data_IF_694927184178
#
_entry.id   IF_694927184178
#
_cell.length_a   1.000
_cell.length_b   1.000
_cell.length_c   1.000
_cell.angle_alpha   90.00
_cell.angle_beta   90.00
_cell.angle_gamma   90.00
#
_symmetry.space_group_name_H-M   'P 1'
#
loop_
_entity.id
_entity.type
_entity.pdbx_description
1 polymer ?
#
# COMPACT_ATOMS: atom_id res chain seq x y z
N UNK A 1 42.06 -22.58 3.04
CA UNK A 1 41.90 -21.24 3.73
C UNK A 1 40.44 -20.97 3.56
N UNK A 2 39.89 -20.97 5.21
CA UNK A 2 38.47 -20.44 5.32
C UNK A 2 38.59 -18.93 5.69
N UNK A 3 37.49 -18.93 4.26
CA UNK A 3 37.23 -17.49 4.33
C UNK A 3 36.26 -17.20 4.84
N UNK A 4 37.26 -16.23 6.37
CA UNK A 4 36.30 -15.87 7.12
C UNK A 4 35.01 -14.51 6.67
N UNK A 5 34.12 -14.97 6.17
CA UNK A 5 33.05 -13.74 6.01
C UNK A 5 32.80 -13.14 7.27
N UNK A 6 32.28 -11.84 6.96
CA UNK A 6 31.56 -11.37 8.24
C UNK A 6 30.29 -11.82 8.32
N UNK A 7 29.87 -12.39 9.94
CA UNK A 7 28.99 -12.95 10.49
C UNK A 7 27.30 -11.97 10.25
N UNK A 8 26.49 -12.55 9.81
CA UNK A 8 25.32 -11.89 9.12
C UNK A 8 24.08 -12.15 10.38
N UNK A 9 23.49 -11.66 10.71
CA UNK A 9 22.15 -12.10 11.14
C UNK A 9 22.00 -13.26 10.52
N UNK A 10 20.86 -14.50 11.54
CA UNK A 10 20.86 -15.72 10.69
C UNK A 10 19.31 -15.24 10.13
N UNK A 11 18.82 -14.54 10.68
CA UNK A 11 17.37 -13.95 10.09
C UNK A 11 17.33 -13.89 9.04
N UNK A 12 18.08 -13.38 8.22
CA UNK A 12 18.35 -12.63 6.58
C UNK A 12 18.19 -13.51 5.70
N UNK A 13 18.65 -15.01 6.44
CA UNK A 13 18.58 -15.97 5.29
C UNK A 13 17.78 -16.45 4.96
N UNK A 14 16.49 -16.56 5.57
CA UNK A 14 14.94 -16.49 5.12
C UNK A 14 14.41 -15.47 5.07
N UNK A 15 15.39 -14.65 4.41
CA UNK A 15 13.97 -13.63 3.84
C UNK A 15 14.22 -13.17 2.25
N UNK A 16 13.02 -13.48 1.74
CA UNK A 16 13.23 -13.22 -0.22
C UNK A 16 13.68 -11.63 -0.46
N UNK A 17 14.31 -11.60 -0.95
CA UNK A 17 14.44 -10.12 -1.70
C UNK A 17 13.61 -9.73 -2.25
N UNK A 18 12.81 -8.41 -1.94
CA UNK A 18 11.87 -7.81 -2.47
C UNK A 18 11.62 -7.77 -4.07
N UNK A 19 10.64 -8.50 -4.52
CA UNK A 19 10.80 -8.53 -6.20
C UNK A 19 9.27 -7.54 -6.40
N UNK A 20 10.05 -6.28 -7.13
CA UNK A 20 8.78 -5.07 -7.52
C UNK A 20 8.08 -5.59 -8.98
N UNK A 21 7.36 -4.88 -9.11
CA UNK A 21 6.63 -5.15 -10.42
C UNK A 21 7.52 -4.94 -11.67
N UNK A 22 7.48 -6.03 -12.36
CA UNK A 22 8.01 -5.92 -13.78
C UNK A 22 8.24 -4.39 -14.52
N UNK A 23 9.56 -4.16 -15.06
CA UNK A 23 9.00 -3.03 -16.17
C UNK A 23 8.70 -3.31 -17.17
N UNK A 24 8.33 -2.21 -17.98
CA UNK A 24 7.53 -2.45 -19.15
C UNK A 24 8.96 -2.58 -20.21
N UNK A 25 9.19 -3.30 -21.13
CA UNK A 25 10.64 -3.57 -22.00
C UNK A 25 10.92 -2.11 -22.86
N UNK A 26 12.39 -1.62 -22.63
CA UNK A 26 12.59 -0.72 -22.91
C UNK A 26 12.47 -1.03 -24.65
N UNK A 27 11.97 -0.79 -25.62
CA UNK A 27 12.29 -0.75 -27.31
C UNK A 27 12.06 -1.76 -27.62
N UNK A 28 10.13 -2.19 -27.19
CA UNK A 28 9.48 -2.65 -28.40
C UNK A 28 8.29 -2.13 -28.52
N UNK A 29 7.53 -2.73 -29.14
CA UNK A 29 5.82 -2.10 -28.86
C UNK A 29 5.52 -1.11 -28.06
N UNK A 30 4.90 -0.64 -27.75
CA UNK A 30 4.40 0.36 -26.65
C UNK A 30 3.72 -0.76 -25.55
N UNK A 31 4.47 -0.59 -24.34
CA UNK A 31 4.09 -1.87 -23.38
C UNK A 31 3.72 -1.04 -21.92
N UNK A 32 2.68 -1.17 -21.54
CA UNK A 32 1.80 -0.60 -20.69
C UNK A 32 2.30 -1.74 -19.25
N UNK A 33 2.51 -0.89 -18.05
CA UNK A 33 2.86 -1.32 -17.12
C UNK A 33 2.12 -1.04 -15.82
N UNK A 34 0.88 -2.33 -15.64
CA UNK A 34 -0.20 -2.45 -15.20
C UNK A 34 0.45 -3.36 -13.95
N UNK A 35 1.40 -3.26 -13.59
CA UNK A 35 2.01 -4.20 -12.17
C UNK A 35 2.39 -3.97 -10.83
N UNK A 36 1.92 -2.34 -10.80
CA UNK A 36 3.06 -1.66 -9.64
C UNK A 36 1.71 -0.91 -8.59
N UNK A 37 0.45 -0.47 -8.76
CA UNK A 37 -0.54 0.42 -8.40
C UNK A 37 -0.05 1.68 -8.66
N UNK A 38 0.66 1.98 -9.91
CA UNK A 38 1.23 3.31 -9.95
C UNK A 38 0.04 4.34 -10.10
N UNK A 39 -0.12 5.59 -10.32
CA UNK A 39 -1.51 6.63 -11.06
C UNK A 39 -0.73 6.80 -12.73
N UNK A 40 -1.48 6.55 -13.62
CA UNK A 40 -0.99 7.05 -15.09
C UNK A 40 -1.11 8.19 -15.66
N UNK A 41 -1.65 8.72 -14.87
CA UNK A 41 -1.64 10.73 -15.14
C UNK A 41 -0.57 11.59 -13.97
N UNK A 42 0.49 11.94 -15.42
CA UNK A 42 1.53 12.73 -14.49
C UNK A 42 1.51 13.30 -13.11
N UNK A 43 2.29 14.00 -12.84
CA UNK A 43 2.18 14.86 -11.36
C UNK A 43 1.39 16.20 -12.38
N UNK A 44 0.18 16.66 -11.41
CA UNK A 44 0.05 18.33 -11.53
C UNK A 44 0.60 18.66 -12.02
N UNK A 45 0.69 20.20 -12.89
CA UNK A 45 1.60 21.28 -13.60
C UNK A 45 1.87 21.56 -12.19
N UNK A 46 1.15 22.21 -11.38
CA UNK A 46 1.95 23.03 -9.91
C UNK A 46 2.77 22.68 -9.17
N UNK A 47 2.33 21.09 -8.88
CA UNK A 47 3.13 19.97 -8.16
C UNK A 47 4.68 19.95 -8.99
N UNK A 48 4.74 19.64 -10.13
CA UNK A 48 5.84 19.47 -10.31
C UNK A 48 6.68 21.14 -10.78
N UNK A 49 5.53 22.18 -10.98
CA UNK A 49 6.38 23.55 -11.19
C UNK A 49 7.06 24.04 -9.17
N UNK A 50 6.60 23.61 -8.22
CA UNK A 50 7.26 23.38 -7.12
C UNK A 50 8.18 22.28 -6.74
N UNK A 51 8.21 21.12 -7.51
CA UNK A 51 9.47 20.12 -7.74
C UNK A 51 10.76 20.97 -8.37
N UNK A 52 10.39 21.52 -9.34
CA UNK A 52 11.60 22.22 -10.47
C UNK A 52 12.19 23.06 -9.40
N UNK A 53 11.16 23.96 -8.92
CA UNK A 53 11.68 25.18 -8.00
C UNK A 53 12.81 24.54 -6.83
N UNK A 54 12.53 23.81 -6.01
CA UNK A 54 13.19 23.07 -4.80
C UNK A 54 14.19 22.33 -5.52
N UNK A 55 15.04 21.90 -6.66
CA UNK A 55 15.44 21.14 -7.49
C UNK A 55 17.03 22.06 -7.27
N UNK A 56 17.13 23.68 -7.42
CA UNK A 56 17.91 24.41 -6.74
C UNK A 56 18.76 24.36 -6.04
N UNK A 57 18.33 23.23 -4.95
CA UNK A 57 18.55 23.44 -3.04
C UNK A 57 18.89 22.11 -2.88
N UNK A 58 19.20 21.12 -4.21
CA UNK A 58 19.57 19.39 -3.63
C UNK A 58 21.25 19.76 -2.59
N UNK A 59 21.60 20.77 -2.96
CA UNK A 59 23.02 20.54 -1.53
C UNK A 59 23.13 21.10 -0.45
N UNK A 60 21.49 20.86 0.11
CA UNK A 60 21.38 21.43 1.38
C UNK A 60 20.36 20.42 1.90
N UNK A 61 20.61 19.56 3.29
CA UNK A 61 19.97 19.09 3.34
C UNK A 61 18.63 19.07 3.85
N UNK A 62 17.19 18.43 3.47
CA UNK A 62 15.76 18.83 3.99
C UNK A 62 15.40 19.31 4.92
N UNK A 63 14.47 19.98 5.50
CA UNK A 63 13.79 20.15 6.85
C UNK A 63 13.35 18.67 7.60
N UNK A 64 14.29 18.39 8.25
CA UNK A 64 13.76 17.03 9.29
C UNK A 64 12.90 16.71 9.64
N UNK A 65 12.01 18.02 10.08
CA UNK A 65 10.90 18.08 10.56
C UNK A 65 9.49 17.44 9.59
N UNK A 66 9.79 17.93 8.75
CA UNK A 66 8.52 18.01 7.40
C UNK A 66 8.16 18.91 8.24
N UNK A 67 8.38 20.12 8.80
CA UNK A 67 7.38 21.04 9.38
C UNK A 67 6.29 21.81 8.44
N UNK A 68 6.21 22.14 6.90
CA UNK A 68 5.86 22.57 6.31
C UNK A 68 4.57 21.59 5.81
N UNK A 69 4.90 20.18 5.69
CA UNK A 69 4.09 19.67 5.10
C UNK A 69 3.17 18.48 6.24
N UNK A 70 3.64 18.44 7.71
CA UNK A 70 3.37 18.18 9.09
C UNK A 70 1.97 19.36 9.39
N UNK A 71 2.38 20.72 9.08
CA UNK A 71 1.22 21.60 8.89
C UNK A 71 -0.03 21.41 8.19
N UNK A 72 0.51 20.91 7.16
CA UNK A 72 -0.56 21.22 5.99
C UNK A 72 -1.46 19.78 6.43
N UNK A 73 -1.34 18.62 7.03
CA UNK A 73 -1.49 16.95 7.07
C UNK A 73 -2.11 17.68 8.99
N UNK A 74 -1.83 18.14 9.45
CA UNK A 74 -2.53 18.64 11.11
C UNK A 74 -4.09 19.43 10.70
N UNK A 75 -3.67 20.83 9.79
CA UNK A 75 -4.67 21.75 9.11
C UNK A 75 -5.71 20.66 8.89
N UNK A 76 -6.13 19.98 7.60
CA UNK A 76 -6.65 19.19 6.76
C UNK A 76 -7.53 18.07 7.47
N UNK A 77 -6.48 17.00 8.49
CA UNK A 77 -7.21 16.47 8.95
C UNK A 77 -7.93 16.27 10.21
N UNK A 78 -7.46 17.67 10.80
CA UNK A 78 -8.12 18.37 12.49
C UNK A 78 -7.31 17.69 12.93
N UNK A 79 -6.34 17.51 13.27
CA UNK A 79 -5.14 16.20 14.55
C UNK A 79 -4.26 16.87 14.61
N UNK A 80 -3.77 17.02 16.05
CA UNK A 80 -2.30 17.71 16.48
C UNK A 80 -1.34 17.13 15.54
N UNK A 81 -0.62 18.19 15.81
CA UNK A 81 0.92 17.72 14.87
C UNK A 81 1.87 16.98 15.68
N UNK A 82 1.75 16.56 16.95
CA UNK A 82 1.85 15.66 17.56
C UNK A 82 1.69 13.90 17.60
N UNK A 83 0.42 14.13 16.65
CA UNK A 83 0.48 13.05 16.23
C UNK A 83 0.25 12.20 14.55
N UNK A 84 1.51 12.86 14.39
CA UNK A 84 1.43 12.80 12.69
C UNK A 84 3.41 12.28 13.05
N UNK A 85 3.70 11.28 12.05
CA UNK A 85 4.70 11.01 11.93
C UNK A 85 4.83 10.66 10.37
N UNK A 86 6.04 10.93 9.77
CA UNK A 86 6.26 11.44 7.95
C UNK A 86 7.50 9.97 7.94
N UNK A 87 7.57 9.78 6.61
CA UNK A 87 8.71 8.66 6.33
C UNK A 87 8.92 8.61 4.64
N UNK A 88 9.54 7.73 4.17
CA UNK A 88 10.19 7.02 3.10
C UNK A 88 9.28 6.46 2.04
N UNK A 89 8.15 7.01 2.10
CA UNK A 89 6.76 6.07 1.87
C UNK A 89 6.20 5.91 2.65
N UNK A 90 5.09 5.03 2.66
CA UNK A 90 4.01 4.34 3.69
C UNK A 90 5.09 2.99 4.11
N UNK A 91 6.07 2.61 3.10
CA UNK A 91 6.95 1.15 3.42
C UNK A 91 7.90 1.32 4.70
N UNK A 92 8.28 2.61 4.21
CA UNK A 92 9.12 3.26 5.63
C UNK A 92 8.77 3.65 6.89
N UNK A 93 7.60 4.23 6.97
CA UNK A 93 6.72 4.63 7.96
C UNK A 93 6.12 2.75 8.91
N UNK A 94 5.69 1.72 7.71
CA UNK A 94 5.60 0.35 8.57
C UNK A 94 7.05 0.06 8.77
N UNK A 95 7.96 0.28 8.11
CA UNK A 95 9.80 -0.22 9.12
C UNK A 95 10.02 0.66 10.54
N UNK A 96 9.01 1.95 10.08
CA UNK A 96 9.46 2.50 11.90
C UNK A 96 8.18 2.27 12.82
N UNK A 97 7.23 1.75 12.32
CA UNK A 97 6.04 0.97 13.36
C UNK A 97 6.47 0.04 13.73
N UNK A 98 7.45 -0.97 12.84
CA UNK A 98 7.74 -1.96 13.64
C UNK A 98 8.95 -2.09 14.09
N UNK A 99 9.85 -1.09 14.24
CA UNK A 99 10.93 -0.71 15.15
C UNK A 99 10.41 -0.19 16.15
N UNK A 100 9.22 0.67 16.46
CA UNK A 100 8.78 0.98 17.53
C UNK A 100 8.54 0.03 18.51
N UNK A 101 7.57 -1.11 17.72
CA UNK A 101 6.90 -1.84 18.37
C UNK A 101 7.10 -3.60 18.31
N UNK A 102 8.08 -3.76 17.74
CA UNK A 102 8.10 -5.22 17.68
C UNK A 102 9.83 -6.01 17.42
N UNK A 103 10.39 -6.86 17.94
CA UNK A 103 11.80 -7.56 18.19
C UNK A 103 11.53 -9.00 17.85
N UNK A 104 13.20 -9.64 18.56
CA UNK A 104 12.86 -10.69 18.53
C UNK A 104 11.58 -11.17 20.06
N UNK A 105 11.64 -12.79 19.57
CA UNK A 105 10.22 -12.81 20.83
C UNK A 105 8.62 -12.51 19.86
N UNK A 106 8.50 -11.09 19.56
CA UNK A 106 7.33 -10.68 19.49
C UNK A 106 6.55 -11.32 18.29
N UNK A 107 5.53 -10.92 18.04
CA UNK A 107 4.78 -11.54 16.98
C UNK A 107 4.27 -9.84 16.41
N UNK A 108 3.63 -10.21 15.26
CA UNK A 108 3.26 -9.41 13.96
C UNK A 108 2.00 -10.14 13.18
N UNK A 109 0.29 -9.92 13.41
CA UNK A 109 -0.34 -10.11 12.68
C UNK A 109 -0.96 -9.35 11.75
N UNK A 110 -0.90 -10.46 10.23
CA UNK A 110 -1.64 -9.22 9.30
C UNK A 110 -2.32 -10.88 8.82
N UNK A 111 -3.42 -10.01 7.80
CA UNK A 111 -3.77 -11.56 6.64
C UNK A 111 -3.12 -11.74 5.85
N UNK A 112 -3.61 -12.74 5.05
CA UNK A 112 -2.64 -13.70 3.79
C UNK A 112 -3.66 -14.62 2.92
N UNK A 113 -3.17 -14.02 1.80
CA UNK A 113 -2.07 -12.97 1.06
C UNK A 113 -2.76 -11.27 1.28
N UNK A 114 -1.75 -10.63 1.96
CA UNK A 114 -1.82 -9.44 1.77
C UNK A 114 -0.35 -8.47 1.25
N UNK A 115 0.14 -7.46 1.67
CA UNK A 115 0.70 -6.66 0.76
C UNK A 115 2.43 -6.87 1.31
N UNK A 116 3.11 -7.58 0.13
CA UNK A 116 4.32 -8.74 0.35
C UNK A 116 5.63 -7.99 0.83
N UNK A 117 5.25 -6.49 1.65
CA UNK A 117 6.09 -6.14 2.22
C UNK A 117 6.08 -6.76 3.82
N UNK A 118 5.34 -6.91 4.23
CA UNK A 118 4.78 -7.32 5.80
C UNK A 118 5.80 -8.00 6.24
N UNK A 119 6.12 -9.72 5.39
CA UNK A 119 6.44 -10.30 6.11
C UNK A 119 8.23 -10.09 6.29
N UNK A 120 8.38 -9.23 4.97
CA UNK A 120 9.90 -8.91 4.76
C UNK A 120 10.56 -7.68 5.97
N UNK A 121 9.29 -6.39 6.03
CA UNK A 121 9.90 -5.58 7.52
C UNK A 121 9.48 -6.47 9.08
N UNK A 122 8.69 -7.51 8.59
CA UNK A 122 8.38 -8.38 10.30
C UNK A 122 9.72 -8.53 10.64
N UNK A 123 10.37 -9.68 9.28
CA UNK A 123 11.61 -10.64 9.29
C UNK A 123 13.08 -9.51 9.66
N UNK A 124 12.84 -8.51 9.41
CA UNK A 124 13.79 -7.85 9.46
C UNK A 124 14.12 -7.27 10.90
N UNK A 125 13.17 -6.70 11.38
CA UNK A 125 12.62 -6.16 12.91
C UNK A 125 13.16 -7.59 14.00
N UNK A 126 13.04 -8.74 13.74
CA UNK A 126 13.52 -10.02 13.94
C UNK A 126 11.94 -10.58 14.83
N UNK A 127 11.02 -10.17 14.58
CA UNK A 127 9.38 -10.36 14.95
C UNK A 127 9.01 -11.96 14.01
N UNK A 128 8.00 -12.08 14.75
CA UNK A 128 7.75 -13.65 13.97
C UNK A 128 6.24 -13.03 13.46
N UNK A 129 6.29 -13.71 11.88
CA UNK A 129 4.76 -13.37 10.99
C UNK A 129 3.82 -13.99 11.65
N UNK A 130 3.09 -13.78 11.75
CA UNK A 130 1.35 -14.82 12.32
C UNK A 130 0.07 -14.26 10.78
N UNK A 131 0.35 -14.91 10.30
CA UNK A 131 -0.01 -15.06 8.66
C UNK A 131 -1.70 -15.71 9.04
N UNK A 132 -2.47 -15.15 8.83
CA UNK A 132 -4.02 -15.18 9.03
C UNK A 132 -4.33 -15.54 7.87
N UNK A 133 -5.23 -16.30 7.16
CA UNK A 133 -5.61 -16.82 5.92
C UNK A 133 -6.54 -16.03 5.32
N UNK A 134 -6.31 -15.74 4.18
CA UNK A 134 -8.05 -14.69 4.09
C UNK A 134 -9.01 -15.73 3.56
N UNK A 135 -10.73 -14.94 3.67
CA UNK A 135 -12.03 -15.65 3.47
C UNK A 135 -11.99 -16.82 1.88
N UNK A 136 -13.16 -16.87 1.76
CA UNK A 136 -13.10 -17.82 0.67
C UNK A 136 -13.16 -16.19 -0.37
N UNK A 137 -14.22 -15.35 -0.14
CA UNK A 137 -14.04 -14.07 -0.81
C UNK A 137 -13.18 -13.11 -1.15
N UNK A 138 -11.86 -13.67 -0.66
CA UNK A 138 -10.80 -12.64 -0.68
C UNK A 138 -10.80 -11.57 0.33
N UNK A 139 -11.52 -11.40 1.40
CA UNK A 139 -11.39 -10.70 2.65
C UNK A 139 -10.66 -10.84 3.86
N UNK A 140 -10.55 -10.25 4.39
CA UNK A 140 -9.79 -10.53 6.06
C UNK A 140 -10.36 -11.10 6.69
N UNK A 141 -9.96 -11.77 7.22
CA UNK A 141 -10.99 -13.04 8.53
C UNK A 141 -10.43 -12.25 9.78
N UNK A 142 -11.18 -11.18 9.66
CA UNK A 142 -10.87 -10.73 11.41
C UNK A 142 -11.43 -11.34 12.75
N UNK A 143 -12.02 -11.82 12.73
CA UNK A 143 -12.58 -13.03 13.72
C UNK A 143 -11.65 -14.19 13.63
N UNK A 144 -10.87 -14.60 12.44
CA UNK A 144 -9.52 -15.44 12.79
C UNK A 144 -8.57 -14.58 13.57
N UNK A 145 -8.05 -13.49 13.04
CA UNK A 145 -7.10 -12.27 13.20
C UNK A 145 -7.61 -12.04 15.17
N UNK A 146 -8.44 -12.09 15.23
CA UNK A 146 -8.51 -11.68 17.02
C UNK A 146 -8.06 -12.75 17.30
N UNK A 147 -8.52 -14.53 16.85
CA UNK A 147 -8.39 -15.43 17.64
C UNK A 147 -6.79 -15.72 17.46
N UNK A 148 -6.09 -14.86 16.57
CA UNK A 148 -4.17 -15.74 16.61
C UNK A 148 -4.11 -14.36 17.56
N UNK A 149 -4.58 -13.52 18.47
CA UNK A 149 -3.86 -12.60 19.34
C UNK A 149 -3.29 -13.08 20.44
N UNK A 150 -2.01 -13.68 20.98
CA UNK A 150 -1.16 -14.12 22.02
C UNK A 150 -0.76 -12.90 23.12
N UNK A 151 -0.10 -13.48 24.18
CA UNK A 151 0.88 -12.59 24.97
C UNK A 151 1.77 -11.61 24.41
N UNK A 152 2.32 -12.28 23.54
CA UNK A 152 3.63 -12.23 22.02
C UNK A 152 3.03 -10.86 21.19
N UNK A 153 1.90 -10.81 20.92
CA UNK A 153 1.50 -9.87 19.41
C UNK A 153 1.84 -8.47 19.99
N UNK A 154 2.00 -7.97 18.80
CA UNK A 154 2.62 -6.41 19.34
C UNK A 154 1.78 -5.72 18.29
N UNK A 155 1.60 -6.11 17.48
CA UNK A 155 1.19 -5.43 16.02
C UNK A 155 0.52 -5.93 15.28
N UNK A 156 -0.69 -5.90 14.79
CA UNK A 156 -1.29 -6.14 13.46
C UNK A 156 -1.88 -5.28 12.79
N UNK A 157 -1.44 -5.49 11.05
CA UNK A 157 -1.52 -4.88 9.76
C UNK A 157 -3.12 -4.88 9.64
N UNK A 158 -3.78 -4.29 9.42
CA UNK A 158 -5.56 -4.12 8.67
C UNK A 158 -5.17 -3.20 7.30
N UNK A 159 -4.99 -3.90 6.44
CA UNK A 159 -4.66 -3.24 5.07
C UNK A 159 -6.25 -3.09 4.47
N UNK A 160 -6.37 -2.43 4.10
CA UNK A 160 -8.27 -1.49 3.73
C UNK A 160 -8.29 -0.44 3.01
N UNK A 161 -8.16 -0.72 1.56
CA UNK A 161 -8.58 -1.61 1.04
C UNK A 161 -7.05 -2.79 1.16
N UNK A 162 -7.59 -3.92 0.86
CA UNK A 162 -5.93 -5.05 0.75
C UNK A 162 -5.79 -5.32 -0.72
N UNK A 163 -4.39 -5.23 -0.65
CA UNK A 163 -3.38 -5.38 -1.70
C UNK A 163 -2.75 -6.87 -1.64
N UNK A 164 -3.06 -7.39 -2.96
CA UNK A 164 -3.31 -7.70 -3.73
C UNK A 164 -4.94 -7.99 -4.08
N UNK A 165 -6.03 -7.76 -3.39
CA UNK A 165 -7.33 -8.40 -3.61
C UNK A 165 -8.35 -7.25 -4.04
N UNK A 166 -7.80 -5.95 -3.59
CA UNK A 166 -8.95 -4.62 -3.13
C UNK A 166 -10.12 -5.05 -2.70
N UNK A 167 -10.28 -5.78 -1.88
CA UNK A 167 -11.70 -6.27 -1.22
C UNK A 167 -11.05 -5.47 0.18
N UNK A 168 -12.55 -5.05 1.03
CA UNK A 168 -12.01 -4.41 1.78
C UNK A 168 -13.00 -5.21 3.27
N UNK A 169 -12.94 -4.33 4.44
CA UNK A 169 -13.06 -4.79 6.05
C UNK A 169 -14.30 -3.31 5.48
N UNK A 170 -15.69 -3.66 6.55
CA UNK A 170 -16.54 -2.53 6.73
C UNK A 170 -16.79 -1.92 8.14
N UNK A 171 -17.22 -0.47 8.18
CA UNK A 171 -17.10 -0.71 9.88
C UNK A 171 -17.47 -1.01 10.76
N UNK A 172 -18.47 -1.85 10.73
CA UNK A 172 -19.12 -3.05 11.69
C UNK A 172 -18.39 -4.09 12.05
N UNK A 173 -17.69 -4.68 10.82
CA UNK A 173 -16.64 -5.73 11.29
C UNK A 173 -15.59 -5.13 11.95
N UNK A 174 -14.85 -4.18 11.40
CA UNK A 174 -13.61 -3.84 11.91
C UNK A 174 -14.07 -3.17 13.44
N UNK A 175 -14.51 -2.33 13.93
CA UNK A 175 -15.37 -2.33 15.26
C UNK A 175 -15.05 -3.27 16.12
N UNK A 176 -15.96 -4.30 15.82
CA UNK A 176 -15.97 -5.93 16.76
C UNK A 176 -14.86 -6.36 16.80
N UNK A 177 -13.47 -6.24 15.61
CA UNK A 177 -12.35 -7.29 15.62
C UNK A 177 -12.06 -6.02 16.66
N UNK A 178 -11.81 -4.64 16.59
CA UNK A 178 -10.83 -3.59 17.54
C UNK A 178 -11.56 -3.88 18.87
N UNK A 179 -12.47 -4.09 19.09
CA UNK A 179 -13.43 -4.34 20.73
C UNK A 179 -12.62 -5.81 21.13
N UNK A 180 -12.15 -6.67 20.58
CA UNK A 180 -11.19 -8.08 20.89
C UNK A 180 -9.99 -7.31 20.84
N UNK A 181 -9.39 -6.90 20.08
CA UNK A 181 -7.49 -6.44 20.57
C UNK A 181 -7.93 -5.26 21.94
N UNK A 182 -6.25 -6.76 22.59
CA UNK A 182 -6.30 -5.61 23.66
C UNK A 182 -5.24 -4.77 23.58
N UNK A 183 -5.82 -3.36 24.63
CA UNK A 183 -5.13 -2.18 24.69
C UNK A 183 -3.78 -2.05 24.28
N UNK A 184 -2.82 -2.85 24.82
CA UNK A 184 -1.46 -2.79 24.39
C UNK A 184 -0.47 -3.30 23.23
N UNK A 185 -2.19 -4.05 22.40
CA UNK A 185 -1.74 -4.23 20.93
C UNK A 185 -1.59 -3.00 20.21
N UNK A 186 -0.71 -2.81 19.32
CA UNK A 186 -0.98 -1.65 17.47
C UNK A 186 -1.60 -2.05 16.62
N UNK A 187 -3.18 -1.47 16.51
CA UNK A 187 -3.51 -2.22 14.92
C UNK A 187 -3.14 -0.94 13.70
N UNK A 188 -2.91 -1.33 13.11
CA UNK A 188 -2.35 -0.37 11.97
C UNK A 188 -3.66 -0.45 10.50
N UNK A 189 -4.78 0.89 10.17
CA UNK A 189 -4.85 0.86 9.07
C UNK A 189 -4.07 1.19 8.34
N UNK A 190 -3.79 0.36 7.45
CA UNK A 190 -3.08 0.51 5.59
C UNK A 190 -4.20 1.20 4.96
N UNK A 191 -4.27 2.09 4.52
CA UNK A 191 -4.41 2.93 3.73
C UNK A 191 -4.55 3.37 2.64
N UNK A 192 -3.49 2.72 2.22
CA UNK A 192 -2.45 3.12 0.50
C UNK A 192 -3.28 3.69 -0.24
N UNK A 193 -4.75 3.07 -0.45
CA UNK A 193 -5.99 3.04 -1.44
C UNK A 193 -7.03 3.82 -1.12
N UNK A 194 -6.79 4.56 -0.16
CA UNK A 194 -8.01 5.42 1.05
C UNK A 194 -9.01 6.22 -0.15
N UNK A 195 -8.23 6.82 -0.93
CA UNK A 195 -8.86 8.16 -2.08
C UNK A 195 -9.63 7.06 -3.51
N UNK A 196 -9.53 6.25 -3.53
CA UNK A 196 -10.49 5.53 -4.64
C UNK A 196 -11.64 4.58 -3.58
N UNK A 197 -12.04 4.39 -2.47
CA UNK A 197 -12.96 3.93 -2.21
C UNK A 197 -14.02 4.67 -2.23
N UNK A 198 -15.03 3.77 -2.57
CA UNK A 198 -16.56 4.65 -2.77
C UNK A 198 -17.84 3.95 -2.24
N UNK A 199 -17.66 2.54 -1.50
CA UNK A 199 -18.07 2.04 -0.39
C UNK A 199 -18.69 2.79 1.00
N UNK A 200 -19.55 3.87 1.49
CA UNK A 200 -19.67 3.85 2.61
C UNK A 200 -19.46 3.74 3.79
N UNK A 201 -19.81 1.73 3.52
CA UNK A 201 -19.55 1.29 4.82
C UNK A 201 -18.00 1.03 5.30
N UNK A 202 -17.19 1.33 4.25
CA UNK A 202 -15.76 1.07 4.59
C UNK A 202 -15.63 2.74 5.12
N UNK A 203 -14.94 2.18 6.70
CA UNK A 203 -14.94 3.36 7.54
C UNK A 203 -13.60 4.32 7.05
N UNK A 204 -13.36 5.45 7.28
CA UNK A 204 -12.29 6.37 7.35
C UNK A 204 -11.68 5.95 8.76
N UNK A 205 -10.22 5.49 8.62
CA UNK A 205 -9.23 4.94 9.99
C UNK A 205 -8.91 6.68 10.78
N UNK A 206 -9.03 7.74 10.11
CA UNK A 206 -9.21 8.77 10.90
C UNK A 206 -10.40 9.07 12.00
N UNK A 207 -11.37 8.60 11.80
CA UNK A 207 -12.41 8.62 12.54
C UNK A 207 -12.06 7.32 13.68
N UNK A 208 -11.92 6.33 13.40
CA UNK A 208 -11.57 5.50 14.19
C UNK A 208 -10.54 5.77 15.17
N UNK A 209 -9.69 6.06 14.74
CA UNK A 209 -8.31 6.16 15.51
C UNK A 209 -8.14 7.42 17.18
N UNK A 210 -9.84 8.48 16.57
CA UNK A 210 -9.95 9.51 17.68
C UNK A 210 -9.95 8.54 18.63
N UNK A 211 -10.82 7.89 18.89
CA UNK A 211 -11.19 7.36 20.47
C UNK A 211 -10.24 5.84 20.53
N UNK A 212 -9.57 5.62 19.64
CA UNK A 212 -8.52 4.62 20.21
C UNK A 212 -7.28 4.36 19.57
N UNK A 213 -6.67 4.67 21.29
CA UNK A 213 -5.65 4.75 21.70
C UNK A 213 -4.31 4.10 21.05
N UNK A 214 -4.89 2.60 20.90
CA UNK A 214 -3.81 1.44 20.21
C UNK A 214 -4.13 1.60 18.67
N UNK A 215 -4.62 2.40 18.17
CA UNK A 215 -5.12 2.45 16.27
C UNK A 215 -4.26 3.52 15.87
N UNK A 216 -3.14 3.11 14.84
CA UNK A 216 -2.62 4.11 14.15
C UNK A 216 -3.21 3.98 12.69
N UNK A 217 -3.32 4.93 11.41
CA UNK A 217 -3.93 5.15 10.28
C UNK A 217 -2.05 5.48 9.40
N UNK A 218 -2.33 4.31 8.38
CA UNK A 218 -1.23 4.62 7.44
C UNK A 218 -1.30 4.83 6.43
N UNK A 219 -0.86 6.10 5.59
CA UNK A 219 -1.08 6.71 4.39
C UNK A 219 -0.21 6.94 3.51
N UNK A 220 -0.33 7.19 2.25
CA UNK A 220 0.70 7.43 1.24
C UNK A 220 0.31 8.35 -0.12
N UNK A 221 1.49 9.33 -0.56
CA UNK A 221 1.38 9.71 -1.54
C UNK A 221 1.69 8.50 -2.96
N UNK A 222 1.88 7.89 -3.10
CA UNK A 222 2.19 6.74 -3.91
C UNK A 222 1.29 6.45 -4.81
N UNK A 223 0.48 6.49 -4.34
CA UNK A 223 -1.15 6.12 -5.08
C UNK A 223 -2.19 7.24 -6.09
N UNK A 224 -2.81 7.70 -5.39
CA UNK A 224 -4.35 8.65 -5.33
C UNK A 224 -3.06 9.62 -5.90
N UNK A 225 -1.83 10.29 -5.75
CA UNK A 225 -1.39 11.89 -5.41
C UNK A 225 -0.17 11.35 -6.44
N UNK A 226 0.14 9.84 -6.98
CA UNK A 226 1.02 9.74 -8.15
C UNK A 226 2.15 10.26 -8.20
N UNK A 227 2.91 10.57 -6.55
CA UNK A 227 3.75 10.53 -6.03
C UNK A 227 5.09 9.28 -5.54
N UNK A 228 5.09 7.88 -6.61
CA UNK A 228 5.42 6.86 -6.25
C UNK A 228 6.89 7.00 -6.18
N UNK A 229 7.69 8.05 -7.48
CA UNK A 229 8.79 8.36 -7.55
C UNK A 229 9.41 8.96 -6.21
N UNK A 230 8.93 9.74 -5.37
CA UNK A 230 9.17 10.55 -4.46
C UNK A 230 9.34 10.01 -3.41
N UNK A 231 8.81 9.36 -3.15
CA UNK A 231 9.07 8.25 -1.66
C UNK A 231 8.48 9.10 -0.64
N UNK A 232 7.43 9.39 -0.41
CA UNK A 232 6.40 10.70 0.83
C UNK A 232 5.46 9.32 1.12
N UNK A 233 4.98 9.32 2.85
CA UNK A 233 4.22 8.58 3.60
C UNK A 233 4.14 9.22 4.56
N UNK A 234 3.23 8.81 5.41
CA UNK A 234 2.60 9.72 6.93
C UNK A 234 1.90 8.59 7.45
N UNK A 235 1.51 8.13 9.16
CA UNK A 235 0.97 7.81 9.57
C UNK A 235 0.39 8.72 10.90
N UNK A 236 -0.94 8.54 10.91
CA UNK A 236 -1.53 9.50 11.84
C UNK A 236 -1.59 8.45 13.00
N UNK A 237 -1.24 9.00 14.79
CA UNK A 237 -1.71 8.05 15.70
C UNK A 237 -1.69 8.98 16.86
N UNK A 238 -2.03 8.21 18.07
CA UNK A 238 -1.80 9.04 19.18
C UNK A 238 -0.20 9.40 20.05
N UNK A 239 -0.07 10.57 20.07
CA UNK A 239 1.35 10.83 20.44
C UNK A 239 2.44 10.07 20.63
N UNK A 240 2.30 9.10 21.89
CA UNK A 240 3.18 8.28 21.97
C UNK A 240 3.66 7.70 21.16
N UNK A 241 2.91 6.52 20.14
CA UNK A 241 3.11 6.28 19.26
C UNK A 241 3.52 6.96 17.85
N UNK A 242 3.39 7.95 17.83
CA UNK A 242 3.37 9.32 16.29
C UNK A 242 5.10 9.60 17.16
N UNK A 243 5.51 10.14 18.38
CA UNK A 243 7.00 10.16 18.76
C UNK A 243 8.02 8.58 18.41
N UNK A 244 6.95 8.29 18.91
CA UNK A 244 8.09 6.61 18.98
C UNK A 244 8.41 6.48 16.79
N UNK A 245 7.60 6.74 16.37
CA UNK A 245 7.74 6.69 14.98
C UNK A 245 8.52 7.90 14.06
N UNK A 246 8.96 8.53 14.82
CA UNK A 246 9.75 10.13 14.93
C UNK A 246 11.45 9.90 15.06
N UNK A 247 11.71 8.82 16.43
CA UNK A 247 12.55 8.51 16.72
C UNK A 247 13.23 7.27 15.80
N UNK A 248 12.48 6.63 15.54
CA UNK A 248 13.17 5.02 14.32
C UNK A 248 12.66 5.92 12.72
N UNK A 249 12.41 7.19 12.94
CA UNK A 249 12.84 7.80 10.79
C UNK A 249 14.15 7.86 10.82
N UNK A 250 14.32 7.34 9.76
CA UNK A 250 15.74 8.16 8.89
C UNK A 250 16.22 9.31 9.09
N UNK A 251 17.14 9.68 9.59
CA UNK A 251 17.70 11.21 9.76
C UNK A 251 17.17 12.12 8.20
N UNK A 252 16.49 12.91 8.03
CA UNK A 252 16.57 13.40 6.63
C UNK A 252 16.44 12.64 5.25
N UNK A 253 15.77 11.18 5.92
CA UNK A 253 14.98 10.45 5.02
C UNK A 253 14.25 11.08 3.81
N UNK A 254 12.99 11.81 4.49
CA UNK A 254 11.88 12.69 2.95
C UNK A 254 12.78 13.60 2.72
N UNK A 255 13.00 13.70 1.48
CA UNK A 255 13.77 14.69 0.49
C UNK A 255 12.58 15.87 0.43
N UNK A 256 13.11 16.95 0.17
CA UNK A 256 12.89 18.67 0.39
C UNK A 256 11.75 18.57 -0.98
N UNK A 257 12.28 18.35 -1.99
CA UNK A 257 11.14 17.99 -3.19
C UNK A 257 9.96 17.07 -3.07
N UNK A 258 10.08 15.73 -2.44
CA UNK A 258 8.97 15.12 -1.48
C UNK A 258 7.68 15.51 -0.56
N UNK A 259 8.67 16.27 0.31
CA UNK A 259 7.90 17.22 1.09
C UNK A 259 6.95 18.39 0.09
N UNK A 260 7.55 19.42 -0.83
CA UNK A 260 7.29 19.89 -1.17
C UNK A 260 6.39 19.63 -2.33
N UNK A 261 6.30 18.91 -3.15
CA UNK A 261 5.61 18.38 -3.95
C UNK A 261 4.40 17.56 -2.97
N UNK A 262 3.99 17.22 -2.03
CA UNK A 262 2.69 16.37 -1.25
C UNK A 262 2.29 17.70 -0.45
N UNK A 263 2.86 18.96 -0.22
CA UNK A 263 2.11 20.12 0.33
C UNK A 263 1.26 20.51 -1.16
N UNK A 264 1.81 21.04 -2.19
CA UNK A 264 0.99 21.02 -3.89
C UNK A 264 0.21 19.95 -3.81
N UNK A 265 0.26 19.12 -3.36
CA UNK A 265 -0.43 18.22 -3.87
C UNK A 265 -2.00 17.98 -3.33
N UNK A 266 -1.35 18.44 -2.06
CA UNK A 266 -2.77 18.41 -0.85
C UNK A 266 -3.79 19.88 -1.73
N UNK A 267 -3.07 20.75 -1.70
CA UNK A 267 -3.66 21.88 -2.06
C UNK A 267 -4.20 22.09 -3.31
N UNK A 268 -3.76 21.21 -4.13
CA UNK A 268 -4.46 20.80 -5.35
C UNK A 268 -5.60 19.69 -5.42
N UNK A 269 -6.22 18.81 -4.05
CA UNK A 269 -6.53 17.54 -4.06
C UNK A 269 -8.13 17.90 -4.65
N UNK A 270 -8.66 18.94 -4.77
CA UNK A 270 -9.96 18.78 -5.67
C UNK A 270 -9.66 18.23 -7.54
N UNK A 271 -8.66 18.82 -7.75
CA UNK A 271 -8.41 18.50 -9.38
C UNK A 271 -7.73 16.88 -9.19
N UNK A 272 -7.03 16.89 -8.17
CA UNK A 272 -6.54 15.44 -8.48
C UNK A 272 -7.71 14.13 -7.93
N UNK A 273 -8.59 14.36 -7.12
CA UNK A 273 -9.37 13.52 -6.53
C UNK A 273 -10.66 13.84 -7.89
N UNK A 274 -10.76 14.72 -9.04
CA UNK A 274 -11.35 14.23 -10.35
C UNK A 274 -10.29 13.79 -11.23
N UNK A 275 -9.38 13.31 -11.19
CA UNK A 275 -8.49 12.49 -11.90
C UNK A 275 -8.69 10.88 -11.37
N UNK A 276 -8.64 10.84 -9.83
CA UNK A 276 -8.98 9.29 -8.73
C UNK A 276 -10.70 8.79 -9.90
N UNK A 277 -11.43 10.10 -9.39
CA UNK A 277 -12.79 9.92 -10.31
C UNK A 277 -12.78 9.36 -11.31
N UNK A 278 -12.34 8.81 -12.40
CA UNK A 278 -11.63 9.00 -13.72
C UNK A 278 -11.17 7.72 -13.58
N UNK A 279 -10.42 7.24 -12.98
CA UNK A 279 -9.77 5.94 -12.56
C UNK A 279 -10.68 5.08 -11.93
N UNK A 280 -11.70 5.56 -10.89
CA UNK A 280 -12.86 4.62 -10.49
C UNK A 280 -13.83 4.58 -11.38
N UNK A 281 -13.96 5.36 -12.10
CA UNK A 281 -14.98 4.95 -13.28
C UNK A 281 -14.37 3.72 -14.57
N UNK A 282 -13.23 4.52 -14.84
CA UNK A 282 -12.24 2.94 -15.35
C UNK A 282 -12.04 1.63 -14.63
N UNK A 283 -11.94 1.79 -13.37
CA UNK A 283 -12.00 0.00 -12.42
C UNK A 283 -13.56 -0.29 -12.55
N UNK A 284 -14.37 0.48 -12.70
CA UNK A 284 -15.86 -0.02 -12.71
C UNK A 284 -15.84 -1.19 -14.27
N UNK A 285 -15.73 0.46 -15.02
CA UNK A 285 -15.33 -0.92 -16.32
C UNK A 285 -14.40 -1.82 -16.62
N UNK A 286 -14.07 -1.41 -16.16
CA UNK A 286 -12.36 -3.22 -16.14
C UNK A 286 -13.64 -3.81 -15.38
N UNK A 287 -14.08 -4.02 -14.24
CA UNK A 287 -14.60 -4.67 -13.75
C UNK A 287 -15.68 -5.64 -14.00
N UNK A 288 -16.45 -4.74 -14.77
CA UNK A 288 -17.94 -5.11 -15.11
C UNK A 288 -17.78 -5.79 -16.50
N UNK A 289 -16.61 -5.49 -17.29
CA UNK A 289 -16.14 -6.40 -18.48
C UNK A 289 -15.86 -7.76 -18.28
N UNK A 290 -14.31 -7.91 -17.63
CA UNK A 290 -14.37 -8.96 -16.89
C UNK A 290 -15.88 -9.80 -16.25
N UNK A 291 -16.45 -9.34 -15.93
CA UNK A 291 -17.68 -10.28 -14.92
C UNK A 291 -18.36 -10.47 -16.39
N UNK A 292 -18.57 -9.76 -17.27
CA UNK A 292 -19.54 -9.89 -18.53
C UNK A 292 -19.11 -11.10 -19.38
N UNK A 293 -17.16 -11.55 -19.25
CA UNK A 293 -16.77 -12.49 -20.16
C UNK A 293 -16.59 -13.40 -19.39
N UNK A 294 -17.41 -13.29 -17.95
CA UNK A 294 -17.43 -14.75 -16.89
C UNK A 294 -16.49 -15.08 -16.25
N UNK A 295 -15.39 -14.21 -16.23
CA UNK A 295 -14.52 -14.33 -14.37
C UNK A 295 -15.02 -14.10 -13.29
N UNK A 296 -14.65 -15.11 -12.46
CA UNK A 296 -15.27 -14.34 -10.87
C UNK A 296 -13.93 -13.31 -10.13
N UNK A 297 -14.37 -11.91 -10.21
CA UNK A 297 -13.18 -11.71 -9.80
C UNK A 297 -14.11 -10.71 -8.10
N UNK A 298 -13.29 -10.14 -7.01
CA UNK A 298 -13.80 -10.03 -6.07
C UNK A 298 -14.05 -8.20 -6.49
N UNK A 299 -15.12 -7.68 -5.58
CA UNK A 299 -15.55 -6.39 -6.08
C UNK A 299 -14.32 -5.37 -5.34
N UNK A 300 -13.65 -4.53 -5.85
CA UNK A 300 -12.55 -4.04 -5.43
C UNK A 300 -12.77 -2.81 -5.04
N UNK A 301 -12.01 -2.11 -4.29
CA UNK A 301 -12.60 -0.89 -3.36
C UNK A 301 -10.88 0.06 -4.25
N UNK A 302 -9.80 -0.75 -4.62
CA UNK A 302 -8.09 -0.08 -4.53
C UNK A 302 -8.42 0.21 -6.15
N UNK A 303 -6.76 0.69 -6.77
CA UNK A 303 -6.93 1.12 -8.26
C UNK A 303 -6.65 -0.35 -8.81
N UNK A 304 -6.49 -1.33 -8.91
CA UNK A 304 -6.09 -2.65 -9.79
C UNK A 304 -7.76 -3.77 -9.16
N UNK A 305 -7.93 -4.91 -10.30
CA UNK A 305 -8.61 -6.03 -10.10
C UNK A 305 -7.50 -7.14 -9.49
N UNK A 306 -8.20 -8.42 -9.47
CA UNK A 306 -7.34 -9.40 -8.61
C UNK A 306 -7.89 -10.89 -9.20
N UNK A 307 -7.22 -11.40 -9.74
CA UNK A 307 -7.81 -12.46 -11.06
C UNK A 307 -7.30 -13.84 -10.37
N UNK A 308 -7.85 -14.65 -9.55
CA UNK A 308 -7.55 -15.86 -8.73
C UNK A 308 -8.01 -16.90 -10.44
N UNK A 309 -6.07 -17.41 -10.60
CA UNK A 309 -5.56 -17.94 -11.20
C UNK A 309 -5.21 -19.83 -10.75
N UNK A 310 -4.47 -19.26 -9.87
CA UNK A 310 -3.83 -20.90 -9.78
C UNK A 310 -2.78 -21.15 -10.13
N UNK A 311 -2.76 -22.71 -10.59
CA UNK A 311 -1.34 -22.66 -11.41
C UNK A 311 -1.63 -21.83 -12.95
N UNK A 312 -2.32 -21.56 -13.31
CA UNK A 312 -2.16 -20.83 -14.43
C UNK A 312 -1.74 -19.40 -14.33
N UNK A 313 -1.40 -18.88 -13.16
CA UNK A 313 -1.27 -17.60 -13.09
C UNK A 313 -0.14 -16.70 -14.28
N UNK A 314 1.18 -17.79 -14.36
CA UNK A 314 2.31 -17.36 -14.79
C UNK A 314 1.98 -17.51 -16.31
N UNK A 315 0.99 -18.37 -17.01
CA UNK A 315 0.76 -18.51 -18.22
C UNK A 315 -0.06 -17.07 -18.49
N UNK A 316 -1.14 -17.13 -18.18
CA UNK A 316 -1.61 -15.96 -17.88
C UNK A 316 -1.15 -14.12 -18.35
N UNK A 317 0.03 -14.55 -17.28
CA UNK A 317 1.07 -13.07 -17.13
C UNK A 317 1.78 -13.05 -18.72
N UNK A 318 2.35 -14.30 -18.67
CA UNK A 318 2.98 -14.09 -20.39
C UNK A 318 2.03 -13.73 -21.54
N UNK A 319 0.89 -14.66 -21.66
CA UNK A 319 -0.28 -14.01 -22.47
C UNK A 319 -0.19 -12.33 -22.70
N UNK A 320 -0.24 -11.83 -21.37
CA UNK A 320 -0.32 -10.21 -21.25
C UNK A 320 0.79 -9.85 -21.68
N UNK A 321 2.04 -9.98 -20.84
CA UNK A 321 3.21 -9.61 -21.33
C UNK A 321 3.29 -9.62 -23.10
N UNK A 322 3.29 -10.85 -23.78
CA UNK A 322 3.28 -11.02 -25.19
C UNK A 322 1.97 -10.09 -26.00
N UNK A 323 1.34 -9.78 -24.99
CA UNK A 323 -0.07 -8.44 -26.00
C UNK A 323 0.97 -7.52 -25.45
N UNK A 324 1.87 -6.98 -24.78
CA UNK A 324 2.22 -5.35 -24.21
C UNK A 324 1.70 -4.74 -22.84
N UNK A 325 1.20 -5.69 -22.17
CA UNK A 325 0.16 -5.18 -20.69
C UNK A 325 1.58 -6.15 -19.53
N UNK A 326 1.91 -5.61 -19.03
CA UNK A 326 3.00 -5.92 -18.04
C UNK A 326 1.82 -5.75 -16.78
N UNK A 327 1.66 -7.22 -16.13
CA UNK A 327 1.15 -7.39 -15.27
C UNK A 327 1.96 -7.95 -13.83
N UNK A 328 0.75 -7.73 -12.52
CA UNK A 328 1.23 -8.36 -11.39
C UNK A 328 1.23 -10.11 -10.96
N UNK A 329 2.29 -11.18 -11.31
CA UNK A 329 1.68 -12.51 -10.89
C UNK A 329 2.10 -12.81 -9.66
N UNK A 330 1.30 -13.50 -9.21
CA UNK A 330 1.30 -14.03 -7.53
C UNK A 330 1.17 -15.64 -7.89
N UNK A 331 2.83 -16.03 -8.20
CA UNK A 331 2.32 -17.64 -8.94
C UNK A 331 1.89 -18.62 -7.81
N UNK A 332 1.22 -19.88 -8.74
CA UNK A 332 0.29 -20.63 -7.81
C UNK A 332 -0.97 -19.82 -7.28
N UNK A 333 -1.33 -18.25 -7.61
CA UNK A 333 -2.72 -17.81 -6.74
C UNK A 333 -3.63 -17.15 -7.62
N UNK A 334 -2.46 -16.24 -8.15
CA UNK A 334 -3.38 -14.77 -8.84
C UNK A 334 -2.80 -14.27 -10.02
N UNK A 335 -3.40 -13.06 -10.35
CA UNK A 335 -2.95 -12.00 -11.36
C UNK A 335 -3.61 -10.81 -10.47
N UNK A 336 -2.55 -9.66 -10.36
CA UNK A 336 -3.36 -8.32 -9.91
C UNK A 336 -2.55 -7.33 -11.07
N UNK A 337 -3.98 -6.94 -11.31
CA UNK A 337 -3.95 -5.38 -13.17
C UNK A 337 -4.08 -4.75 -12.32
N UNK A 338 -3.61 -3.35 -11.93
CA UNK A 338 -3.71 -2.06 -11.86
C UNK A 338 -4.67 -1.18 -13.11
N UNK A 339 -5.55 -0.52 -12.69
CA UNK A 339 -6.05 0.51 -13.52
C UNK A 339 -5.20 1.64 -14.05
N UNK A 340 -5.16 1.39 -15.36
CA UNK A 340 -4.49 2.57 -15.60
C UNK A 340 -4.92 3.18 -17.10
N UNK A 341 -4.15 3.78 -18.32
CA UNK A 341 -4.95 4.01 -19.34
C UNK A 341 -5.90 3.44 -20.02
N UNK A 342 -6.47 3.99 -20.78
CA UNK A 342 -7.57 3.14 -21.18
C UNK A 342 -7.44 2.57 -22.33
N UNK A 343 -6.64 2.48 -22.92
CA UNK A 343 -5.66 1.94 -23.76
C UNK A 343 -5.38 0.70 -23.19
N UNK A 344 -4.42 0.66 -22.39
CA UNK A 344 -3.88 -0.18 -21.61
C UNK A 344 -5.11 -1.23 -20.70
N UNK A 345 -6.09 -0.70 -20.28
CA UNK A 345 -6.82 -1.45 -20.02
C UNK A 345 -8.07 -2.17 -21.25
N UNK A 346 -8.65 -1.63 -22.11
CA UNK A 346 -9.07 -2.14 -23.39
C UNK A 346 -7.81 -3.40 -23.68
N UNK A 347 -6.85 -3.46 -23.97
CA UNK A 347 -5.87 -4.62 -24.36
C UNK A 347 -5.79 -5.74 -23.83
N UNK A 348 -5.70 -5.48 -22.11
CA UNK A 348 -6.10 -6.18 -21.32
C UNK A 348 -7.58 -6.95 -21.30
N UNK A 349 -8.44 -6.45 -21.16
CA UNK A 349 -9.99 -6.85 -21.35
C UNK A 349 -9.34 -7.81 -22.58
N UNK A 350 -8.80 -7.44 -23.79
CA UNK A 350 -8.78 -8.22 -24.79
C UNK A 350 -8.30 -9.16 -24.58
N UNK A 351 -7.42 -9.41 -24.00
CA UNK A 351 -6.10 -10.71 -23.52
C UNK A 351 -7.39 -11.49 -22.61
N UNK A 352 -7.38 -11.08 -21.31
CA UNK A 352 -8.93 -11.83 -20.04
C UNK A 352 -9.61 -12.67 -20.94
N UNK A 353 -10.34 -11.95 -22.20
CA UNK A 353 -11.39 -12.51 -23.20
C UNK A 353 -11.03 -14.03 -23.97
N UNK A 354 -9.68 -13.85 -24.13
CA UNK A 354 -9.10 -14.52 -25.34
C UNK A 354 -8.87 -15.54 -24.60
N UNK A 355 -7.86 -15.38 -23.50
CA UNK A 355 -7.43 -16.64 -22.18
C UNK A 355 -8.47 -17.49 -21.93
N UNK A 356 -9.68 -17.12 -21.36
CA UNK A 356 -10.46 -17.45 -21.36
C UNK A 356 -11.59 -18.48 -22.11
N UNK A 357 -11.99 -17.71 -23.35
CA UNK A 357 -11.90 -18.89 -24.53
C UNK A 357 -11.16 -19.98 -24.47
N UNK A 358 -9.81 -20.09 -24.39
CA UNK A 358 -8.96 -20.90 -25.15
C UNK A 358 -8.93 -22.16 -24.02
N UNK A 359 -9.60 -22.05 -23.01
CA UNK A 359 -10.06 -22.91 -21.80
C UNK A 359 -11.22 -23.07 -21.01
#
# INVERSE_FOLDING_TARGET
MSETSPKLRAELDGIPTYKPGKPAAAGGPVAYKLSSNENPYPPLPGVMEGVVAAAGSFNRYPDMACTGLMNELADRFGVPLTHLATGTGSVGVAQQLLQATSGPGDEVIYAWRSFEAYPIITQISGATSVKVPLTSDDVHDLDAMAEAITDRTRLIFVCNPNNPTGTVVRRAELERFLDRVPSDVLVVLDEAYKEFVRDADVPDGLEIYRDRPNVAVLRTFSKAYGLAGLRIGFAVAHEPVAAALRKTAVPFGVSQLAQDAAVASLRAEDELLGRVGSLVGERARVYEGLVGQGWTVPETQANFVWLRLGERTVEFAQACEAAGVVVRPFAGEGVRVTIGETEANDLFLKVAEGFRKAN
#
